data_IF_049575479346
#
_entry.id   IF_049575479346
#
_cell.length_a   1.000
_cell.length_b   1.000
_cell.length_c   1.000
_cell.angle_alpha   90.00
_cell.angle_beta   90.00
_cell.angle_gamma   90.00
#
_symmetry.space_group_name_H-M   'P 1'
#
loop_
_entity.id
_entity.type
_entity.pdbx_description
1 polymer ?
#
# COMPACT_ATOMS: atom_id res chain seq x y z
N UNK A 1 -2.71 5.83 -11.11
CA UNK A 1 -3.31 6.91 -12.38
C UNK A 1 -4.85 7.20 -11.20
N UNK A 2 -5.72 5.92 -11.00
CA UNK A 2 -7.24 5.61 -10.47
C UNK A 2 -6.75 6.30 -8.79
N UNK A 3 -5.54 5.73 -8.27
CA UNK A 3 -5.39 5.79 -6.64
C UNK A 3 -5.19 7.62 -6.75
N UNK A 4 -3.92 7.86 -7.72
CA UNK A 4 -3.30 9.42 -7.58
C UNK A 4 -4.62 10.22 -7.73
N UNK A 5 -5.91 10.00 -8.51
CA UNK A 5 -6.97 10.61 -9.14
C UNK A 5 -7.65 11.11 -7.17
N UNK A 6 -7.76 10.22 -6.71
CA UNK A 6 -8.19 10.16 -5.49
C UNK A 6 -7.28 10.80 -4.40
N UNK A 7 -6.25 10.75 -4.54
CA UNK A 7 -5.14 11.30 -3.05
C UNK A 7 -5.50 13.12 -4.19
N UNK A 8 -5.22 13.41 -5.45
CA UNK A 8 -5.15 14.77 -6.11
C UNK A 8 -6.44 15.46 -5.67
N UNK A 9 -7.62 14.99 -5.26
CA UNK A 9 -8.77 15.01 -4.45
C UNK A 9 -8.94 15.54 -3.97
N UNK A 10 -7.76 15.33 -2.63
CA UNK A 10 -7.40 15.72 -1.11
C UNK A 10 -7.53 14.73 -0.27
N UNK A 11 -7.75 13.41 -0.85
CA UNK A 11 -7.85 12.56 0.62
C UNK A 11 -6.55 12.34 0.87
N UNK A 12 -5.94 12.24 1.90
CA UNK A 12 -4.93 12.23 2.26
C UNK A 12 -4.14 10.69 2.67
N UNK A 13 -5.82 10.10 3.08
CA UNK A 13 -5.53 8.65 2.94
C UNK A 13 -5.89 8.13 2.40
N UNK A 14 -5.88 6.93 1.53
CA UNK A 14 -6.54 5.91 0.60
C UNK A 14 -5.86 4.27 1.43
N UNK A 15 -6.87 3.21 1.47
CA UNK A 15 -6.81 1.70 1.83
C UNK A 15 -7.74 1.20 0.52
N UNK A 16 -6.68 0.21 0.17
CA UNK A 16 -7.19 -0.93 -0.84
C UNK A 16 -7.83 -1.88 0.04
N UNK A 17 -8.65 -2.46 0.45
CA UNK A 17 -9.04 -3.45 0.46
C UNK A 17 -9.35 -4.70 0.19
N UNK A 18 -9.63 -4.63 -1.75
CA UNK A 18 -9.85 -5.65 -2.22
C UNK A 18 -9.35 -5.28 -3.42
N UNK A 19 -8.77 -6.63 -3.94
CA UNK A 19 -8.75 -6.28 -5.65
C UNK A 19 -8.96 -7.89 -6.29
N UNK A 20 -9.93 -8.03 -6.98
CA UNK A 20 -10.44 -9.19 -7.66
C UNK A 20 -10.21 -9.24 -9.06
N UNK A 21 -10.04 -10.23 -10.06
CA UNK A 21 -11.04 -10.36 -11.36
C UNK A 21 -12.82 -9.59 -11.25
N UNK A 22 -12.51 -8.85 -12.44
CA UNK A 22 -14.36 -8.65 -12.26
C UNK A 22 -14.49 -8.94 -14.04
N UNK A 23 -14.43 -9.19 -14.97
CA UNK A 23 -13.92 -9.44 -16.20
C UNK A 23 -13.29 -9.32 -17.42
N UNK A 24 -13.19 -10.08 -18.75
CA UNK A 24 -12.40 -9.79 -19.83
C UNK A 24 -13.28 -9.06 -20.84
N UNK A 25 -12.68 -8.23 -21.59
CA UNK A 25 -13.26 -7.61 -22.65
C UNK A 25 -12.63 -7.82 -23.70
N UNK A 26 -13.22 -8.59 -24.67
CA UNK A 26 -11.78 -9.45 -25.88
C UNK A 26 -12.64 -8.70 -26.97
N UNK A 27 -11.61 -8.75 -28.28
CA UNK A 27 -12.00 -8.06 -29.68
C UNK A 27 -13.12 -8.64 -29.99
N UNK A 28 -13.63 -10.23 -29.93
CA UNK A 28 -14.71 -10.88 -30.23
C UNK A 28 -15.48 -10.45 -29.70
N UNK A 29 -15.92 -9.55 -28.84
CA UNK A 29 -17.39 -9.80 -27.88
C UNK A 29 -17.67 -8.42 -27.84
N UNK A 30 -16.27 -7.61 -27.72
CA UNK A 30 -16.73 -6.17 -27.83
C UNK A 30 -15.75 -5.19 -28.75
N UNK A 31 -15.89 -4.23 -28.89
CA UNK A 31 -14.61 -3.15 -30.06
C UNK A 31 -14.01 -2.56 -28.99
N UNK A 32 -12.82 -3.41 -28.95
CA UNK A 32 -11.93 -2.99 -28.20
C UNK A 32 -10.69 -3.78 -29.16
N UNK A 33 -9.53 -3.13 -29.38
CA UNK A 33 -8.23 -3.04 -30.71
C UNK A 33 -7.81 -4.96 -29.98
N UNK A 34 -7.73 -5.02 -28.73
CA UNK A 34 -6.49 -5.91 -27.58
C UNK A 34 -7.75 -6.63 -26.59
N UNK A 35 -7.83 -7.67 -25.74
CA UNK A 35 -7.86 -7.82 -24.58
C UNK A 35 -7.95 -7.03 -23.50
N UNK A 36 -9.06 -6.64 -22.87
CA UNK A 36 -8.94 -5.91 -21.72
C UNK A 36 -9.20 -6.53 -20.42
N UNK A 37 -8.12 -6.63 -19.31
CA UNK A 37 -8.50 -7.11 -18.26
C UNK A 37 -9.50 -6.14 -16.82
N UNK A 38 -10.17 -6.25 -16.47
CA UNK A 38 -11.03 -5.51 -15.58
C UNK A 38 -10.57 -6.39 -14.33
N UNK A 39 -10.93 -5.25 -13.64
CA UNK A 39 -10.70 -5.41 -12.08
C UNK A 39 -11.95 -4.89 -11.29
N UNK A 40 -12.40 -5.53 -10.62
CA UNK A 40 -12.79 -4.76 -9.05
C UNK A 40 -12.38 -4.34 -7.89
N UNK A 41 -11.40 -3.12 -7.39
CA UNK A 41 -11.33 -2.26 -6.67
C UNK A 41 -12.16 -2.39 -5.08
N UNK A 42 -11.99 -2.23 -3.76
CA UNK A 42 -12.61 -1.73 -3.10
C UNK A 42 -11.94 -0.90 -2.28
N UNK A 43 -11.72 0.28 -1.91
CA UNK A 43 -11.21 1.51 -1.81
C UNK A 43 -11.79 1.88 -0.58
N UNK A 44 -11.59 2.44 0.08
CA UNK A 44 -11.44 3.38 1.75
C UNK A 44 -10.71 4.73 1.13
N UNK A 45 -11.33 5.75 1.08
CA UNK A 45 -10.85 7.04 0.91
C UNK A 45 -11.09 7.91 2.10
N UNK A 46 -10.01 8.73 3.47
CA UNK A 46 -10.55 8.78 4.21
C UNK A 46 -10.06 10.54 4.16
N UNK A 47 -10.80 11.36 4.44
CA UNK A 47 -10.52 12.81 4.28
C UNK A 47 -9.73 13.36 5.66
N UNK A 48 -8.71 13.29 5.53
CA UNK A 48 -7.72 13.80 6.20
C UNK A 48 -6.49 14.86 5.91
N UNK A 49 -5.83 15.68 6.66
CA UNK A 49 -4.94 16.34 5.95
C UNK A 49 -3.95 15.90 5.35
N UNK A 50 -3.50 16.08 4.02
CA UNK A 50 -2.52 15.94 3.16
C UNK A 50 -0.96 15.77 4.35
N UNK A 51 -0.27 14.81 4.58
CA UNK A 51 1.05 14.91 4.98
C UNK A 51 1.90 15.59 3.70
N UNK A 52 2.71 16.47 4.44
CA UNK A 52 3.95 16.99 3.71
C UNK A 52 4.43 16.39 2.56
N UNK A 53 5.31 14.93 3.09
CA UNK A 53 5.78 14.11 2.26
C UNK A 53 4.60 13.38 1.36
N UNK A 54 3.20 13.42 1.02
CA UNK A 54 2.22 13.18 0.51
C UNK A 54 1.76 12.17 0.92
N UNK A 55 0.55 11.32 0.58
CA UNK A 55 -1.12 10.65 0.67
C UNK A 55 0.01 9.37 1.19
N UNK A 56 -0.85 8.55 2.18
CA UNK A 56 -0.79 7.68 3.21
C UNK A 56 -1.59 6.54 2.31
N UNK A 57 -0.78 5.97 0.68
CA UNK A 57 -1.91 4.91 0.52
C UNK A 57 -1.30 3.60 0.66
N UNK A 58 -2.13 2.34 1.28
CA UNK A 58 -2.43 1.16 1.78
C UNK A 58 -2.86 0.21 0.83
N UNK A 59 -1.75 -0.33 0.09
CA UNK A 59 -1.72 -1.64 -0.37
C UNK A 59 -1.64 -3.43 -0.04
N UNK A 60 -2.01 -2.92 1.48
CA UNK A 60 -1.50 -4.19 2.25
C UNK A 60 0.01 -4.82 2.07
N UNK A 61 0.93 -3.58 2.21
CA UNK A 61 2.49 -3.91 2.89
C UNK A 61 3.07 -3.93 3.96
N UNK A 62 3.42 -4.82 4.49
CA UNK A 62 3.81 -5.38 5.69
C UNK A 62 5.63 -5.01 5.66
N UNK A 63 5.80 -4.29 6.95
CA UNK A 63 7.46 -4.54 7.35
C UNK A 63 7.30 -5.65 8.70
N UNK A 64 8.64 -6.30 8.40
CA UNK A 64 8.89 -7.14 9.47
C UNK A 64 10.54 -7.34 10.18
N UNK A 65 10.74 -6.25 11.07
CA UNK A 65 12.21 -6.44 11.70
C UNK A 65 12.65 -7.89 12.42
N UNK A 66 13.80 -7.95 11.74
CA UNK A 66 14.57 -9.32 12.25
C UNK A 66 15.24 -9.48 12.39
N UNK A 67 15.94 -8.25 12.94
CA UNK A 67 17.70 -8.27 13.63
C UNK A 67 17.49 -8.76 14.92
N UNK A 68 18.87 -8.09 15.41
CA UNK A 68 19.06 -8.40 16.91
C UNK A 68 18.54 -7.73 17.99
N UNK A 69 18.36 -6.70 17.66
CA UNK A 69 17.77 -5.70 18.67
C UNK A 69 16.12 -5.92 19.15
N UNK A 70 16.03 -5.59 19.84
CA UNK A 70 14.52 -5.36 20.44
C UNK A 70 13.44 -4.82 19.38
N UNK A 71 13.38 -3.46 18.73
CA UNK A 71 13.16 -2.95 17.69
C UNK A 71 14.05 -2.33 17.27
N UNK A 72 13.09 -1.69 16.07
CA UNK A 72 13.65 -0.67 15.11
C UNK A 72 12.86 0.68 14.80
N UNK A 73 13.84 1.50 15.62
CA UNK A 73 12.87 3.11 14.95
C UNK A 73 13.43 3.83 13.88
N UNK A 74 12.30 4.06 13.01
CA UNK A 74 12.84 4.85 11.74
C UNK A 74 13.25 6.44 11.88
N UNK A 75 12.88 6.78 13.06
CA UNK A 75 12.68 8.26 13.52
C UNK A 75 12.02 8.88 12.69
N UNK A 76 10.85 8.52 12.41
CA UNK A 76 9.71 9.46 11.36
C UNK A 76 7.95 8.50 11.80
N UNK A 77 8.36 8.00 12.89
CA UNK A 77 7.06 7.62 13.54
C UNK A 77 6.77 6.11 13.25
N UNK A 78 7.59 5.13 12.81
CA UNK A 78 7.19 3.92 12.55
C UNK A 78 8.17 2.90 13.54
N UNK A 79 7.68 2.29 14.69
CA UNK A 79 8.75 1.51 15.16
C UNK A 79 8.42 0.05 15.35
N UNK A 80 9.63 -0.98 14.50
CA UNK A 80 9.35 -2.47 14.12
C UNK A 80 9.59 -2.98 15.13
N UNK A 81 8.85 -3.43 15.95
CA UNK A 81 9.06 -4.61 17.05
C UNK A 81 9.90 -6.14 16.32
N UNK A 82 10.70 -6.72 17.13
CA UNK A 82 11.58 -7.68 16.78
C UNK A 82 10.64 -9.14 16.17
N UNK A 83 10.43 -9.32 15.04
CA UNK A 83 9.70 -10.33 14.33
C UNK A 83 8.36 -10.47 14.56
N UNK A 84 7.84 -9.16 14.51
CA UNK A 84 6.13 -8.69 14.92
C UNK A 84 5.88 -8.29 13.42
N UNK A 85 4.94 -8.19 12.48
CA UNK A 85 4.36 -7.59 11.08
C UNK A 85 3.60 -6.09 11.60
N UNK A 86 3.97 -5.35 10.88
CA UNK A 86 3.57 -4.45 10.58
C UNK A 86 3.17 -3.62 9.76
N UNK A 87 1.81 -3.53 9.53
CA UNK A 87 0.85 -2.88 8.12
C UNK A 87 1.53 -1.18 7.61
N UNK A 88 2.35 -1.11 6.62
CA UNK A 88 2.42 0.20 6.33
C UNK A 88 2.45 0.47 4.95
N UNK A 89 2.38 1.69 4.92
CA UNK A 89 1.45 2.77 3.83
C UNK A 89 3.12 2.96 2.71
N UNK A 90 2.81 2.72 1.34
CA UNK A 90 3.62 2.52 0.09
C UNK A 90 4.58 3.48 0.05
N UNK A 91 4.37 4.77 0.96
CA UNK A 91 5.87 5.39 0.94
C UNK A 91 6.76 4.86 2.06
N UNK A 92 6.24 4.61 3.51
CA UNK A 92 6.88 4.06 4.29
C UNK A 92 7.78 3.11 4.03
N UNK A 93 7.13 2.11 3.44
CA UNK A 93 7.54 0.47 2.96
C UNK A 93 8.89 0.90 1.74
N UNK A 94 8.82 1.83 1.09
CA UNK A 94 9.93 2.79 0.43
C UNK A 94 10.84 2.99 1.00
N UNK A 95 10.63 4.09 1.72
CA UNK A 95 11.25 4.58 2.90
C UNK A 95 12.49 2.98 3.38
N UNK A 96 11.80 2.31 3.53
CA UNK A 96 12.30 1.14 4.56
C UNK A 96 13.60 0.44 3.27
N UNK A 97 12.59 -0.36 2.29
CA UNK A 97 13.60 -0.54 1.87
C UNK A 97 14.86 0.19 0.91
N UNK A 98 14.85 1.85 1.00
CA UNK A 98 15.50 2.65 0.76
C UNK A 98 16.92 2.57 1.73
N UNK A 99 16.55 1.93 2.87
CA UNK A 99 17.61 2.02 4.08
C UNK A 99 18.72 1.11 3.64
N UNK A 100 18.69 0.11 2.76
CA UNK A 100 19.42 -1.15 2.59
C UNK A 100 19.42 -2.24 3.20
N UNK A 101 19.06 -2.50 4.35
CA UNK A 101 19.08 -3.43 5.71
C UNK A 101 18.60 -4.73 4.80
N UNK A 102 19.71 -5.74 5.56
CA UNK A 102 19.88 -7.13 5.59
C UNK A 102 18.43 -7.57 6.46
N UNK A 103 17.75 -6.82 7.31
CA UNK A 103 17.42 -7.01 8.64
C UNK A 103 15.79 -6.89 9.02
N UNK A 104 15.75 -6.22 7.55
CA UNK A 104 13.87 -6.11 7.68
C UNK A 104 13.45 -6.31 6.37
N UNK A 105 12.17 -7.24 6.17
CA UNK A 105 11.71 -7.74 5.29
C UNK A 105 10.43 -6.79 5.12
N UNK A 106 10.00 -6.50 4.06
CA UNK A 106 9.06 -5.78 3.20
C UNK A 106 7.95 -6.39 1.79
N UNK A 107 7.07 -6.65 2.66
CA UNK A 107 6.26 -7.73 1.24
C UNK A 107 5.51 -6.58 0.57
N UNK A 108 5.64 -7.63 -0.89
CA UNK A 108 4.90 -7.01 -1.77
C UNK A 108 3.68 -6.49 -1.31
N UNK A 109 2.96 -5.29 -2.72
CA UNK A 109 1.58 -5.31 -2.01
C UNK A 109 0.21 -6.29 -2.63
N UNK A 110 -0.23 -6.91 -1.57
CA UNK A 110 -1.41 -7.58 -1.51
C UNK A 110 -2.60 -7.08 -2.18
N UNK A 111 -2.87 -5.77 -2.48
CA UNK A 111 -4.02 -5.34 -2.99
C UNK A 111 -5.26 -5.79 -2.12
N UNK A 112 -4.38 -6.29 -0.60
CA UNK A 112 -5.83 -5.86 0.96
C UNK A 112 -4.83 -5.68 1.93
N UNK A 113 -5.26 -4.08 2.23
CA UNK A 113 -5.76 -4.13 3.48
C UNK A 113 -7.02 -3.76 4.68
N UNK A 114 -6.56 -4.89 5.73
CA UNK A 114 -7.37 -5.07 6.55
C UNK A 114 -8.01 -4.02 7.73
N UNK A 115 -6.64 -3.44 7.64
CA UNK A 115 -6.86 -2.27 8.65
C UNK A 115 -5.50 -2.34 9.64
N UNK A 116 -5.50 -1.68 10.80
CA UNK A 116 -4.57 -2.22 11.90
C UNK A 116 -3.46 -0.45 12.11
N UNK A 117 -3.94 0.50 11.36
CA UNK A 117 -2.94 1.42 11.41
C UNK A 117 -1.13 1.45 10.88
N UNK A 118 -0.44 2.43 10.84
CA UNK A 118 0.61 2.20 10.43
C UNK A 118 2.02 2.84 11.19
N UNK A 119 0.85 3.01 12.57
CA UNK A 119 2.23 3.79 13.71
C UNK A 119 2.10 3.13 15.14
#
# INVERSE_FOLDING_TARGET
AYVSMITDAGFGTVEIRARRPYRILSPKHFNTEETIYVESVEICAIKDPMPEDGPCVFTGRTAIYFGDDEYFDDHKGHLLQQNQPLSVCDKTARNIEHLNRNDIFVSPSSYFYDGGGCC
#
